data_IF_205689976863
#
_entry.id   IF_205689976863
#
_cell.length_a   1.000
_cell.length_b   1.000
_cell.length_c   1.000
_cell.angle_alpha   90.00
_cell.angle_beta   90.00
_cell.angle_gamma   90.00
#
_symmetry.space_group_name_H-M   'P 1'
#
loop_
_entity.id
_entity.type
_entity.pdbx_description
1 polymer ?
#
# COMPACT_ATOMS: atom_id res chain seq x y z
N UNK A 1 -22.80 -79.77 -3.31
CA UNK A 1 -23.80 -78.29 -2.93
C UNK A 1 -22.71 -77.17 -2.73
N UNK A 2 -22.21 -76.58 -3.57
CA UNK A 2 -21.13 -75.69 -3.51
C UNK A 2 -21.74 -74.25 -3.33
N UNK A 3 -21.68 -73.60 -1.70
CA UNK A 3 -21.95 -72.25 -2.20
C UNK A 3 -20.68 -71.07 -2.09
N UNK A 4 -21.10 -70.49 -3.10
CA UNK A 4 -19.62 -69.13 -3.92
C UNK A 4 -20.22 -67.98 -3.15
N UNK A 5 -19.29 -67.70 -2.16
CA UNK A 5 -19.75 -66.19 -0.92
C UNK A 5 -19.30 -65.47 -1.62
N UNK A 6 -19.74 -64.51 -2.76
CA UNK A 6 -19.20 -63.31 -3.30
C UNK A 6 -18.90 -62.23 -2.30
N UNK A 7 -17.54 -61.76 -2.03
CA UNK A 7 -17.04 -60.84 -0.75
C UNK A 7 -17.18 -59.69 -1.80
N UNK A 8 -18.22 -58.45 -1.85
CA UNK A 8 -18.08 -57.22 -2.69
C UNK A 8 -17.62 -56.61 -1.63
N UNK A 9 -16.23 -56.03 -2.41
CA UNK A 9 -15.35 -54.81 -1.46
C UNK A 9 -15.65 -53.52 -2.57
N UNK A 10 -16.45 -52.81 -1.52
CA UNK A 10 -17.10 -51.53 -1.58
C UNK A 10 -15.66 -50.37 -1.56
N UNK A 11 -15.00 -49.93 -2.34
CA UNK A 11 -13.77 -49.13 -2.71
C UNK A 11 -14.59 -47.81 -2.45
N UNK A 12 -14.50 -47.22 -1.29
CA UNK A 12 -15.23 -45.66 -0.58
C UNK A 12 -13.44 -44.62 -1.08
N UNK A 13 -14.26 -44.23 -2.35
CA UNK A 13 -13.39 -43.18 -3.09
C UNK A 13 -13.55 -41.91 -1.82
N UNK A 14 -12.54 -41.89 -1.69
CA UNK A 14 -12.01 -40.30 -0.35
C UNK A 14 -11.60 -39.51 -1.41
N UNK A 15 -12.61 -38.53 -1.83
CA UNK A 15 -12.54 -37.76 -2.40
C UNK A 15 -11.71 -36.64 -1.77
N UNK A 16 -10.75 -36.42 -1.78
CA UNK A 16 -10.04 -34.94 -0.60
C UNK A 16 -10.67 -33.90 -1.37
N UNK A 17 -11.38 -32.82 -1.02
CA UNK A 17 -11.58 -31.59 -1.15
C UNK A 17 -10.10 -30.58 -0.75
N UNK A 18 -9.29 -30.24 -2.10
CA UNK A 18 -8.38 -29.55 -1.99
C UNK A 18 -8.76 -28.07 -1.63
N UNK A 19 -9.04 -27.81 -0.57
CA UNK A 19 -9.15 -26.66 0.11
C UNK A 19 -8.56 -25.95 -0.81
N UNK A 20 -9.01 -24.87 -1.86
CA UNK A 20 -8.10 -23.63 -2.37
C UNK A 20 -8.59 -22.65 -2.05
N UNK A 21 -6.97 -22.49 -1.17
CA UNK A 21 -7.25 -20.74 -0.20
C UNK A 21 -6.75 -19.90 -1.21
N UNK A 22 -7.85 -19.17 -1.35
CA UNK A 22 -8.88 -18.04 -2.58
C UNK A 22 -6.67 -17.35 -2.52
N UNK A 23 -6.13 -17.36 -3.98
CA UNK A 23 -5.12 -16.45 -4.24
C UNK A 23 -5.60 -15.42 -4.31
N UNK A 24 -4.91 -14.58 -3.63
CA UNK A 24 -4.91 -12.85 -3.14
C UNK A 24 -4.76 -11.94 -4.28
N UNK A 25 -5.46 -11.19 -4.45
CA UNK A 25 -5.63 -10.54 -5.72
C UNK A 25 -4.80 -9.03 -5.52
N UNK A 26 -3.60 -9.26 -6.20
CA UNK A 26 -2.60 -8.23 -6.21
C UNK A 26 -3.19 -6.75 -6.80
N UNK A 27 -4.56 -6.37 -7.52
CA UNK A 27 -4.92 -4.68 -7.76
C UNK A 27 -5.63 -4.81 -6.29
N UNK A 28 -6.33 -5.64 -5.76
CA UNK A 28 -7.16 -5.29 -4.53
C UNK A 28 -6.10 -5.07 -3.35
N UNK A 29 -5.18 -5.78 -3.44
CA UNK A 29 -3.91 -5.78 -2.24
C UNK A 29 -3.12 -4.14 -2.08
N UNK A 30 -3.23 -3.87 -3.38
CA UNK A 30 -2.47 -2.07 -3.98
C UNK A 30 -3.36 -1.47 -2.97
N UNK A 31 -5.17 -1.15 -3.34
CA UNK A 31 -5.74 -0.70 -2.57
C UNK A 31 -5.53 -0.53 -0.99
N UNK A 32 -5.68 -2.19 -0.35
CA UNK A 32 -5.45 -2.40 1.06
C UNK A 32 -3.87 -1.81 1.67
N UNK A 33 -2.89 -1.83 0.80
CA UNK A 33 -1.46 -1.16 0.96
C UNK A 33 -1.40 0.57 1.34
N UNK A 34 -2.45 0.95 0.48
CA UNK A 34 -3.25 2.48 1.15
C UNK A 34 -2.65 2.82 2.23
N UNK A 35 -3.20 1.64 3.70
CA UNK A 35 -2.74 1.83 5.09
C UNK A 35 -1.48 1.90 5.39
N UNK A 36 -0.72 0.91 4.61
CA UNK A 36 0.65 0.97 5.39
C UNK A 36 1.57 1.99 4.24
N UNK A 37 1.18 2.84 3.41
CA UNK A 37 1.83 3.91 2.75
C UNK A 37 1.72 4.72 3.55
N UNK A 38 1.39 5.03 4.27
CA UNK A 38 1.31 6.35 5.16
C UNK A 38 3.03 6.28 6.12
N UNK A 39 3.40 4.88 6.28
CA UNK A 39 4.40 4.88 7.22
C UNK A 39 5.86 3.93 6.57
N UNK A 40 5.04 3.60 5.25
CA UNK A 40 6.04 2.45 4.47
C UNK A 40 6.46 3.05 2.98
N UNK A 41 7.63 2.87 2.85
CA UNK A 41 7.89 3.02 1.09
C UNK A 41 7.91 1.61 0.48
N UNK A 42 7.96 1.55 -0.72
CA UNK A 42 8.60 0.15 -1.23
C UNK A 42 9.96 0.50 -2.16
N UNK A 43 10.64 1.44 -1.87
CA UNK A 43 11.69 1.77 -3.00
C UNK A 43 13.01 1.76 -1.73
N UNK A 44 13.90 0.67 -2.43
CA UNK A 44 15.27 0.09 -2.03
C UNK A 44 15.66 1.45 -1.09
N UNK A 45 15.80 1.82 0.50
CA UNK A 45 16.67 2.76 1.00
C UNK A 45 15.73 4.20 1.59
N UNK A 46 14.75 3.99 1.07
CA UNK A 46 13.64 4.82 1.29
C UNK A 46 12.77 4.70 2.60
N UNK A 47 13.40 5.04 4.02
CA UNK A 47 12.70 4.80 5.14
C UNK A 47 11.46 6.08 5.14
N UNK A 48 10.90 5.39 5.98
CA UNK A 48 9.50 6.73 6.18
C UNK A 48 9.72 6.61 7.76
N UNK A 49 8.47 6.81 8.56
CA UNK A 49 7.80 6.47 9.50
C UNK A 49 8.49 5.14 10.06
N UNK A 50 8.03 3.85 8.89
CA UNK A 50 8.58 2.93 9.11
C UNK A 50 9.70 2.45 8.26
N UNK A 51 10.17 1.18 7.88
CA UNK A 51 11.28 1.01 6.98
C UNK A 51 10.77 0.89 5.91
N UNK A 52 11.77 0.41 4.59
CA UNK A 52 11.41 -0.02 3.32
C UNK A 52 10.66 -1.12 3.45
N UNK A 53 10.23 -1.45 2.86
CA UNK A 53 9.30 -3.02 2.52
C UNK A 53 9.81 -3.68 1.11
N UNK A 54 11.22 -2.96 0.62
CA UNK A 54 11.79 -3.05 -0.79
C UNK A 54 12.75 -4.66 0.10
N UNK A 55 12.89 -5.66 -0.87
CA UNK A 55 13.25 -6.93 -0.54
C UNK A 55 12.70 -7.96 0.97
N UNK A 56 11.68 -7.82 0.82
CA UNK A 56 11.11 -7.88 2.58
C UNK A 56 10.88 -9.24 2.59
N UNK A 57 10.59 -10.33 1.23
CA UNK A 57 10.63 -11.71 1.70
C UNK A 57 12.29 -12.10 1.81
N UNK A 58 12.25 -13.38 2.55
CA UNK A 58 13.30 -13.49 3.39
C UNK A 58 14.17 -12.81 4.34
N UNK A 59 13.76 -11.69 4.77
CA UNK A 59 14.36 -10.59 5.42
C UNK A 59 14.27 -10.89 7.04
N UNK A 60 15.13 -10.89 7.58
CA UNK A 60 15.03 -10.92 8.94
C UNK A 60 14.18 -9.97 9.66
N UNK A 61 13.40 -9.95 10.84
CA UNK A 61 13.05 -8.95 11.40
C UNK A 61 13.89 -7.89 12.18
N UNK A 62 13.69 -6.71 11.91
CA UNK A 62 14.76 -5.69 12.64
C UNK A 62 15.91 -5.85 12.04
N UNK A 63 16.07 -6.41 10.64
CA UNK A 63 17.39 -6.29 10.20
C UNK A 63 18.04 -5.13 8.98
N UNK A 64 16.81 -4.42 8.43
CA UNK A 64 17.21 -3.59 7.59
C UNK A 64 18.25 -2.11 7.88
N UNK A 65 19.93 -2.68 7.33
CA UNK A 65 20.55 -1.79 7.94
C UNK A 65 20.01 -0.06 8.07
N UNK A 66 19.36 0.46 7.19
CA UNK A 66 19.15 1.65 6.36
C UNK A 66 17.92 2.51 7.83
N UNK A 67 17.86 1.27 8.38
CA UNK A 67 16.32 1.70 9.58
C UNK A 67 17.01 1.62 10.68
N UNK A 68 17.10 2.58 11.52
CA UNK A 68 17.90 2.25 12.79
C UNK A 68 17.08 2.58 14.07
N UNK A 69 15.52 2.61 13.70
CA UNK A 69 14.45 2.89 14.64
C UNK A 69 13.75 1.66 15.12
N UNK A 70 14.16 0.53 14.53
CA UNK A 70 14.02 -0.84 15.14
C UNK A 70 13.22 -0.97 16.96
N UNK A 71 12.11 -1.26 17.44
CA UNK A 71 12.30 -1.68 18.81
C UNK A 71 13.46 -3.10 18.82
N UNK A 72 13.53 -3.14 19.95
CA UNK A 72 14.41 -3.82 20.86
C UNK A 72 13.55 -5.61 20.52
N UNK A 73 12.10 -6.07 20.69
CA UNK A 73 11.26 -6.53 20.47
C UNK A 73 11.63 -7.48 19.19
N UNK A 74 11.33 -5.85 18.25
CA UNK A 74 11.50 -6.81 16.56
C UNK A 74 12.75 -7.00 16.46
N UNK A 75 13.96 -6.69 16.88
CA UNK A 75 15.37 -6.90 16.80
C UNK A 75 15.41 -8.12 17.23
N UNK A 76 14.99 -8.67 17.90
CA UNK A 76 15.36 -9.81 18.85
C UNK A 76 14.08 -11.00 18.48
N UNK A 77 13.29 -10.50 18.08
CA UNK A 77 12.02 -11.96 17.54
C UNK A 77 12.65 -13.13 16.82
N UNK A 78 13.44 -13.10 16.01
CA UNK A 78 14.51 -14.07 15.40
C UNK A 78 13.21 -14.58 13.98
N UNK A 79 12.37 -13.47 13.90
CA UNK A 79 11.77 -14.29 12.74
C UNK A 79 11.94 -13.57 11.61
N UNK A 80 11.75 -14.71 10.31
CA UNK A 80 12.15 -14.47 8.76
C UNK A 80 10.97 -14.02 7.98
N UNK A 81 10.98 -12.83 7.66
CA UNK A 81 9.20 -12.28 6.79
C UNK A 81 9.44 -13.79 6.05
N UNK A 82 7.97 -14.50 5.64
CA UNK A 82 7.37 -15.19 4.77
C UNK A 82 6.06 -14.95 4.77
N UNK A 83 5.05 -15.87 3.51
CA UNK A 83 3.98 -15.68 3.79
C UNK A 83 3.37 -15.89 4.98
N UNK A 84 3.62 -16.93 5.79
CA UNK A 84 2.94 -16.83 6.94
C UNK A 84 3.27 -16.18 8.30
N UNK A 85 4.75 -15.81 7.92
CA UNK A 85 4.83 -14.82 9.25
C UNK A 85 4.46 -13.77 9.32
N UNK A 86 4.22 -12.95 7.77
CA UNK A 86 3.59 -11.95 7.41
C UNK A 86 2.18 -11.72 7.36
N UNK A 87 1.60 -12.72 7.16
CA UNK A 87 -0.18 -12.98 7.45
C UNK A 87 -0.11 -12.88 8.85
N UNK A 88 0.29 -13.64 9.58
CA UNK A 88 0.60 -13.61 11.02
C UNK A 88 0.38 -12.17 11.65
N UNK A 89 1.91 -11.53 11.51
CA UNK A 89 1.98 -9.73 11.56
C UNK A 89 1.13 -8.72 10.70
N UNK A 90 0.58 -9.30 10.13
CA UNK A 90 -0.07 -8.48 9.68
C UNK A 90 -1.70 -8.48 10.08
N UNK A 91 -2.03 -9.33 10.56
CA UNK A 91 -3.25 -10.19 11.28
C UNK A 91 -3.23 -9.30 12.34
N UNK A 92 -2.62 -9.23 13.20
CA UNK A 92 -2.45 -7.98 14.59
C UNK A 92 -0.95 -8.16 15.36
N UNK A 93 0.02 -7.04 14.99
CA UNK A 93 0.73 -6.97 14.82
C UNK A 93 1.69 -6.73 16.27
N UNK A 94 0.48 -6.51 17.47
CA UNK A 94 0.55 -6.48 19.04
C UNK A 94 0.39 -7.63 19.64
N UNK A 95 -0.10 -8.79 19.01
CA UNK A 95 0.17 -9.77 20.02
C UNK A 95 1.30 -10.96 19.34
N UNK A 96 1.53 -10.81 17.83
CA UNK A 96 2.61 -11.45 17.06
C UNK A 96 3.97 -10.99 17.50
N UNK A 97 4.59 -9.89 17.63
CA UNK A 97 5.28 -9.25 18.28
C UNK A 97 4.99 -8.29 19.53
N UNK A 98 5.29 -8.68 20.62
CA UNK A 98 4.95 -7.68 21.86
C UNK A 98 5.47 -6.60 21.73
N UNK A 99 5.32 -5.68 22.37
CA UNK A 99 6.26 -4.29 22.48
C UNK A 99 6.95 -3.99 20.83
N UNK A 100 6.67 -3.84 19.91
CA UNK A 100 6.66 -3.45 18.63
C UNK A 100 6.66 -1.81 18.61
N UNK A 101 7.03 -1.63 17.82
CA UNK A 101 6.89 0.33 17.68
C UNK A 101 5.71 0.66 16.50
N UNK A 102 5.61 -0.84 15.66
CA UNK A 102 4.23 -0.35 14.57
C UNK A 102 2.73 0.19 15.25
N UNK A 103 2.33 1.53 15.10
CA UNK A 103 0.75 1.28 15.96
C UNK A 103 0.00 1.05 14.43
N UNK A 104 -0.74 -0.20 14.49
CA UNK A 104 -1.41 -0.58 13.34
C UNK A 104 -2.23 -1.82 13.84
N UNK A 105 -3.28 -1.89 13.98
CA UNK A 105 -4.48 -2.49 14.45
C UNK A 105 -4.95 -3.58 13.62
N UNK A 106 -3.72 -4.17 12.70
CA UNK A 106 -4.20 -5.45 12.01
C UNK A 106 -5.16 -5.10 10.81
N UNK A 107 -5.28 -6.17 9.95
CA UNK A 107 -6.50 -6.62 9.54
C UNK A 107 -6.70 -7.79 9.68
N UNK A 108 -8.12 -8.01 10.37
CA UNK A 108 -8.79 -9.30 10.74
C UNK A 108 -9.59 -9.89 9.55
N UNK A 109 -9.48 -9.87 8.74
CA UNK A 109 -10.40 -10.02 7.31
C UNK A 109 -8.82 -10.58 6.43
N UNK A 110 -9.42 -12.40 6.83
CA UNK A 110 -7.73 -12.96 5.95
C UNK A 110 -7.79 -12.68 4.29
N UNK A 111 -9.09 -12.28 3.49
CA UNK A 111 -9.41 -12.61 2.57
C UNK A 111 -8.25 -10.57 1.96
N UNK A 112 -8.59 -9.76 2.69
CA UNK A 112 -7.73 -8.69 2.34
C UNK A 112 -6.06 -8.77 3.00
N UNK A 113 -5.49 -9.91 3.67
CA UNK A 113 -4.37 -10.22 3.83
C UNK A 113 -3.69 -10.67 3.31
N UNK A 114 -4.70 -11.74 2.53
CA UNK A 114 -4.35 -12.61 0.87
C UNK A 114 -4.15 -12.07 0.24
N UNK A 115 -4.87 -10.94 -0.14
CA UNK A 115 -4.85 -9.41 -1.64
C UNK A 115 -3.84 -9.18 -0.83
N UNK A 116 -3.39 -8.34 0.26
CA UNK A 116 -2.22 -7.73 0.02
C UNK A 116 -0.91 -8.02 0.53
N UNK A 117 -1.24 -9.57 1.05
CA UNK A 117 0.41 -10.27 0.21
C UNK A 117 0.50 -10.51 -1.07
N UNK A 118 0.08 -10.60 -1.92
CA UNK A 118 0.03 -10.98 -3.38
C UNK A 118 0.12 -9.58 -3.69
N UNK A 119 -0.39 -8.75 -3.37
CA UNK A 119 0.77 -6.92 -3.75
C UNK A 119 1.76 -6.94 -3.34
N UNK A 120 1.92 -6.98 -2.10
CA UNK A 120 3.60 -6.91 -1.34
C UNK A 120 4.65 -8.33 -1.85
N UNK A 121 4.02 -9.08 -2.51
CA UNK A 121 5.31 -9.93 -3.05
C UNK A 121 5.38 -9.45 -4.72
N UNK A 122 4.62 -9.32 -4.62
CA UNK A 122 5.16 -8.68 -6.51
C UNK A 122 6.20 -7.40 -6.44
N UNK A 123 5.49 -6.35 -5.83
CA UNK A 123 5.71 -5.05 -5.36
C UNK A 123 7.35 -4.84 -4.50
N UNK A 124 7.66 -6.01 -3.97
CA UNK A 124 8.78 -5.77 -3.20
C UNK A 124 10.18 -6.52 -3.07
N UNK A 125 9.88 -7.07 -5.00
CA UNK A 125 10.84 -8.05 -5.12
C UNK A 125 11.93 -7.46 -5.51
N UNK A 126 13.12 -7.91 -5.99
CA UNK A 126 14.20 -6.79 -6.36
C UNK A 126 14.62 -6.73 -7.75
N UNK A 127 14.18 -5.19 -7.97
CA UNK A 127 13.73 -5.02 -9.14
C UNK A 127 12.54 -4.42 -9.41
N UNK A 128 11.49 -4.83 -8.66
CA UNK A 128 10.43 -4.53 -8.76
C UNK A 128 10.03 -2.89 -9.07
N UNK A 129 10.89 -2.05 -8.44
CA UNK A 129 10.82 -0.65 -8.65
C UNK A 129 10.98 -0.28 -10.02
N UNK A 130 11.89 -0.84 -10.25
CA UNK A 130 11.48 -0.44 -11.95
C UNK A 130 10.51 -0.74 -12.86
N UNK A 131 9.51 -1.58 -12.34
CA UNK A 131 8.47 -2.23 -12.78
C UNK A 131 7.38 -1.94 -12.46
N UNK A 132 7.28 -1.35 -11.49
CA UNK A 132 5.89 -0.75 -10.45
C UNK A 132 5.19 0.43 -11.19
N UNK A 133 5.41 0.75 -12.31
CA UNK A 133 4.95 1.67 -13.74
C UNK A 133 3.55 0.93 -13.81
N UNK A 134 3.00 -0.39 -14.06
CA UNK A 134 2.00 -0.83 -14.91
C UNK A 134 1.12 -1.86 -13.76
N UNK A 135 0.92 -1.09 -12.91
CA UNK A 135 -0.23 -1.68 -12.00
C UNK A 135 -1.19 -0.84 -12.37
N UNK A 136 -2.55 -1.33 -13.09
CA UNK A 136 -3.37 -0.85 -13.86
C UNK A 136 -4.56 0.27 -12.38
N UNK A 137 -3.91 1.65 -12.67
CA UNK A 137 -5.27 2.58 -12.63
C UNK A 137 -5.39 3.03 -13.63
N UNK A 138 -6.18 3.35 -14.19
CA UNK A 138 -6.05 4.52 -15.48
C UNK A 138 -5.41 5.82 -15.27
N UNK A 139 -4.34 5.62 -15.52
CA UNK A 139 -3.33 6.63 -15.95
C UNK A 139 -1.81 5.89 -16.01
N UNK A 140 -1.16 5.37 -17.27
CA UNK A 140 -0.03 5.91 -17.93
C UNK A 140 0.88 6.75 -17.67
N UNK A 141 1.89 6.81 -16.87
CA UNK A 141 2.36 7.46 -16.87
C UNK A 141 4.07 6.84 -15.36
N UNK A 142 5.17 6.95 -15.42
CA UNK A 142 6.49 7.38 -14.57
C UNK A 142 5.56 8.49 -13.90
N UNK A 143 6.56 9.00 -12.83
CA UNK A 143 6.41 10.15 -12.03
C UNK A 143 5.94 11.32 -12.75
N UNK A 144 4.92 11.54 -12.83
CA UNK A 144 4.88 13.15 -13.64
C UNK A 144 5.82 13.85 -13.86
N UNK A 145 6.56 13.60 -15.25
CA UNK A 145 7.46 14.80 -15.57
C UNK A 145 7.16 16.21 -14.79
N UNK A 146 7.30 16.76 -13.88
CA UNK A 146 6.78 18.17 -13.69
C UNK A 146 7.30 19.16 -14.18
N UNK A 147 8.45 18.81 -15.22
CA UNK A 147 9.36 19.84 -16.00
C UNK A 147 8.55 20.21 -17.15
N UNK A 148 7.57 19.38 -17.76
CA UNK A 148 6.91 19.24 -18.57
C UNK A 148 5.49 18.61 -18.41
N UNK A 149 4.86 18.97 -17.58
CA UNK A 149 3.14 18.16 -17.78
C UNK A 149 2.56 18.45 -18.75
N UNK A 150 2.17 17.11 -18.88
CA UNK A 150 0.54 16.51 -19.97
C UNK A 150 -0.03 17.75 -19.89
N UNK A 151 -0.43 18.77 -21.47
CA UNK A 151 -1.48 19.67 -20.89
C UNK A 151 -2.94 19.56 -20.31
N UNK A 152 -3.03 18.49 -20.38
CA UNK A 152 -4.64 17.94 -19.61
C UNK A 152 -4.22 18.01 -18.05
N UNK A 153 -2.98 17.95 -17.33
CA UNK A 153 -3.07 17.63 -16.01
C UNK A 153 -2.04 18.85 -15.55
N UNK A 154 -2.14 20.24 -16.31
CA UNK A 154 -1.67 21.55 -16.08
C UNK A 154 -3.09 22.11 -15.21
N UNK A 155 -2.33 22.97 -13.72
CA UNK A 155 -3.56 23.22 -13.01
C UNK A 155 -3.62 24.49 -13.44
N UNK A 156 -5.46 24.66 -13.45
CA UNK A 156 -6.07 25.65 -14.36
C UNK A 156 -6.49 26.80 -13.11
N UNK A 157 -7.17 25.97 -12.36
CA UNK A 157 -7.40 26.56 -11.02
C UNK A 157 -7.03 26.59 -9.38
N UNK A 158 -6.48 27.52 -9.01
CA UNK A 158 -6.64 26.95 -7.21
C UNK A 158 -7.84 27.80 -6.17
N UNK A 159 -8.65 27.24 -5.66
CA UNK A 159 -9.16 27.84 -5.22
C UNK A 159 -8.72 27.63 -3.53
N UNK A 160 -8.66 28.14 -2.46
CA UNK A 160 -8.83 28.20 -0.76
C UNK A 160 -9.85 28.15 0.09
N UNK A 161 -10.27 27.43 1.00
CA UNK A 161 -11.39 27.69 1.78
C UNK A 161 -10.93 27.00 3.14
N UNK A 162 -11.29 27.81 4.14
CA UNK A 162 -10.20 27.70 5.03
C UNK A 162 -8.77 26.65 5.36
N UNK A 163 -8.75 25.63 5.32
CA UNK A 163 -8.08 24.85 5.55
C UNK A 163 -7.48 23.80 4.25
N UNK A 164 -7.91 23.91 2.90
CA UNK A 164 -8.89 23.34 2.12
C UNK A 164 -8.33 24.25 0.41
N UNK A 165 -7.56 23.16 0.20
CA UNK A 165 -7.10 23.64 -0.91
C UNK A 165 -7.91 22.95 -2.49
N UNK A 166 -8.90 23.67 -3.05
CA UNK A 166 -9.38 22.88 -4.47
C UNK A 166 -8.53 23.17 -5.59
N UNK A 167 -7.92 22.19 -6.25
CA UNK A 167 -6.85 22.44 -7.40
C UNK A 167 -8.07 21.67 -8.46
N UNK A 168 -7.78 22.45 -10.08
CA UNK A 168 -8.72 21.90 -11.05
C UNK A 168 -7.68 22.16 -12.26
N UNK A 169 -7.95 20.59 -12.72
CA UNK A 169 -6.77 20.55 -13.82
C UNK A 169 -7.32 21.18 -15.34
N UNK A 170 -6.98 21.27 -16.43
CA UNK A 170 -7.23 21.70 -17.57
C UNK A 170 -7.99 20.62 -18.49
N UNK A 171 -8.07 19.20 -18.13
CA UNK A 171 -9.34 18.55 -18.43
C UNK A 171 -10.68 18.62 -17.39
N UNK A 172 -10.60 19.54 -16.51
CA UNK A 172 -11.90 19.79 -15.76
C UNK A 172 -11.81 18.90 -14.45
N UNK A 173 -10.69 17.96 -13.95
CA UNK A 173 -10.65 17.54 -12.99
C UNK A 173 -10.61 17.96 -11.67
N UNK A 174 -11.26 18.23 -10.69
CA UNK A 174 -11.14 19.04 -9.52
C UNK A 174 -10.44 17.81 -8.09
N UNK A 175 -9.55 17.82 -7.80
CA UNK A 175 -8.93 17.35 -6.19
C UNK A 175 -8.73 18.22 -4.88
N UNK A 176 -8.81 18.13 -4.12
CA UNK A 176 -8.67 18.52 -2.75
C UNK A 176 -7.94 18.18 -1.96
N UNK A 177 -7.31 19.11 -1.24
CA UNK A 177 -6.11 18.66 -0.44
C UNK A 177 -6.00 20.01 0.70
N UNK A 178 -5.57 19.18 1.73
CA UNK A 178 -5.65 19.92 3.06
C UNK A 178 -4.09 20.47 3.04
N UNK A 179 -4.07 21.60 3.61
CA UNK A 179 -2.82 22.73 4.08
C UNK A 179 -1.81 21.91 4.13
N UNK A 180 -1.64 20.97 5.44
CA UNK A 180 -0.86 20.16 5.81
C UNK A 180 0.06 19.23 5.27
N UNK A 181 -0.79 18.76 3.57
CA UNK A 181 -0.56 18.15 2.88
C UNK A 181 -0.30 18.79 1.65
N UNK A 182 -0.16 20.16 1.32
CA UNK A 182 0.07 20.38 0.23
C UNK A 182 1.29 21.38 0.11
N UNK A 183 2.51 20.47 -0.62
CA UNK A 183 3.82 21.67 -1.07
C UNK A 183 3.70 21.80 -2.83
N UNK A 184 3.47 22.88 -2.95
CA UNK A 184 3.47 24.05 -4.03
C UNK A 184 4.83 24.39 -4.23
N UNK A 185 5.51 23.83 -5.12
CA UNK A 185 6.60 24.18 -5.82
C UNK A 185 6.32 25.32 -7.02
N UNK A 186 6.74 26.18 -6.76
CA UNK A 186 6.43 27.43 -7.86
C UNK A 186 7.61 27.44 -8.94
N UNK A 187 7.48 26.77 -10.05
CA UNK A 187 8.74 27.46 -10.75
C UNK A 187 8.91 28.53 -10.99
N UNK A 188 10.22 29.50 -10.81
CA UNK A 188 10.41 31.08 -10.87
C UNK A 188 9.83 31.46 -11.90
N UNK A 189 9.56 32.25 -12.22
CA UNK A 189 8.54 33.12 -13.18
C UNK A 189 6.92 32.30 -13.61
N UNK A 190 5.95 32.53 -12.82
CA UNK A 190 5.05 33.13 -13.08
C UNK A 190 4.38 34.05 -11.81
N UNK A 191 4.03 35.18 -12.47
CA UNK A 191 3.12 36.33 -11.43
C UNK A 191 2.52 35.24 -10.59
N UNK A 192 2.29 35.25 -9.06
CA UNK A 192 1.85 34.88 -8.50
C UNK A 192 0.24 36.12 -8.72
N UNK A 193 -1.01 35.25 -8.63
CA UNK A 193 -2.02 36.45 -8.43
C UNK A 193 -1.79 37.21 -7.12
N UNK A 194 -2.07 38.45 -7.54
CA UNK A 194 -1.97 38.74 -5.69
C UNK A 194 -3.48 38.46 -5.09
N UNK A 195 -3.76 38.00 -4.00
CA UNK A 195 -4.32 37.45 -3.31
C UNK A 195 -5.58 38.94 -3.56
N UNK A 196 -6.41 38.16 -3.87
CA UNK A 196 -7.98 38.99 -4.33
C UNK A 196 -8.15 39.16 -2.37
N UNK A 197 -8.48 39.95 -1.83
CA UNK A 197 -9.38 40.21 -0.42
C UNK A 197 -11.01 39.41 -1.04
N UNK A 198 -11.24 38.35 -0.23
CA UNK A 198 -12.73 38.55 0.24
C UNK A 198 -13.87 39.16 0.02
N UNK A 199 -14.82 39.35 -1.47
CA UNK A 199 -15.94 40.30 -1.75
C UNK A 199 -16.94 39.73 -0.34
N UNK A 200 -17.28 40.23 0.68
CA UNK A 200 -18.03 40.15 1.61
C UNK A 200 -17.76 41.65 2.15
N UNK A 201 -18.56 42.44 1.86
CA UNK A 201 -18.86 44.14 2.48
C UNK A 201 -20.28 43.18 3.31
N UNK A 202 -19.72 43.98 4.68
CA UNK A 202 -20.94 43.66 5.74
C UNK A 202 -21.97 44.71 5.40
N UNK A 203 -23.28 44.15 5.59
CA UNK A 203 -24.51 45.42 5.59
C UNK A 203 -24.62 45.84 6.85
N UNK A 204 -24.39 47.31 6.67
CA UNK A 204 -24.82 48.25 7.76
C UNK A 204 -26.10 47.75 8.65
#
# INVERSE_FOLDING_TARGET
>A
MNGRHATAFAIFLVIGAKSFAAEGNSARGQRVFGACAACHSLKPDQNMTGPSLADLWNRKAGSLPSFTRYSPALKSANIVWNDKTLDDWIADPEHFIADNQMIFAGIKDARQRADLLAFLKQATQPGAVAQGGTGGGMMGGGPPNLKNPAAESRVQAISHCKDTYTITTANGQTRKFWERNLRIKTARAATVPKKTPPLWSEPE
#
